data_IF_981375317352
#
_entry.id   IF_981375317352
#
_cell.length_a   1.000
_cell.length_b   1.000
_cell.length_c   1.000
_cell.angle_alpha   90.00
_cell.angle_beta   90.00
_cell.angle_gamma   90.00
#
_symmetry.space_group_name_H-M   'P 1'
#
loop_
_entity.id
_entity.type
_entity.pdbx_description
1 polymer ?
#
# COMPACT_ATOMS: atom_id res chain seq x y z
N UNK A 1 -12.88 -8.40 2.64
CA UNK A 1 -14.19 -6.94 2.95
C UNK A 1 -15.42 -6.89 2.21
N UNK A 2 -15.93 -7.11 1.67
CA UNK A 2 -17.47 -6.88 1.26
C UNK A 2 -18.62 -7.84 2.00
N UNK A 3 -17.20 -9.18 2.48
CA UNK A 3 -18.23 -9.66 3.49
C UNK A 3 -18.57 -9.02 4.56
N UNK A 4 -17.47 -8.75 5.61
CA UNK A 4 -17.09 -7.76 6.69
C UNK A 4 -18.07 -6.63 6.81
N UNK A 5 -18.11 -6.15 5.68
CA UNK A 5 -18.81 -4.60 5.88
C UNK A 5 -20.30 -5.00 5.46
N UNK A 6 -20.89 -5.96 5.52
CA UNK A 6 -22.23 -6.34 4.88
C UNK A 6 -22.42 -4.67 3.86
N UNK A 7 -21.84 -5.11 2.75
CA UNK A 7 -22.29 -4.01 1.81
C UNK A 7 -23.74 -4.12 1.09
N UNK A 8 -24.53 -3.46 0.80
CA UNK A 8 -25.79 -3.45 -0.05
C UNK A 8 -25.23 -3.94 -1.46
N UNK A 9 -25.82 -4.07 -2.34
CA UNK A 9 -25.97 -4.90 -4.19
C UNK A 9 -25.47 -2.81 -4.19
N UNK A 10 -26.17 -1.81 -4.07
CA UNK A 10 -26.16 -0.56 -4.35
C UNK A 10 -24.76 0.50 -3.64
N UNK A 11 -24.18 -0.40 -2.55
CA UNK A 11 -22.68 0.32 -2.23
C UNK A 11 -21.90 -0.58 -2.79
N UNK A 12 -22.15 -1.47 -2.93
CA UNK A 12 -21.22 -2.87 -4.20
C UNK A 12 -21.15 -2.25 -5.47
N UNK A 13 -21.75 -2.19 -6.01
CA UNK A 13 -22.01 -1.17 -7.55
C UNK A 13 -21.21 0.07 -7.46
N UNK A 14 -21.12 0.99 -6.81
CA UNK A 14 -20.57 2.22 -6.51
C UNK A 14 -19.35 1.93 -6.04
N UNK A 15 -18.87 1.02 -5.35
CA UNK A 15 -17.48 0.63 -4.32
C UNK A 15 -16.76 0.08 -5.93
N UNK A 16 -17.10 -1.30 -6.37
CA UNK A 16 -15.65 -2.24 -7.27
C UNK A 16 -15.29 -0.88 -8.12
N UNK A 17 -16.22 -0.33 -9.00
CA UNK A 17 -15.25 0.74 -10.15
C UNK A 17 -14.56 1.30 -9.13
N UNK A 18 -14.60 1.95 -8.39
CA UNK A 18 -13.16 3.04 -7.69
C UNK A 18 -12.55 2.60 -7.01
N UNK A 19 -13.14 0.85 -6.46
CA UNK A 19 -11.36 0.08 -6.10
C UNK A 19 -10.79 -0.45 -7.15
N UNK A 20 -11.56 -1.05 -8.09
CA UNK A 20 -10.52 -1.50 -9.28
C UNK A 20 -9.47 -0.10 -9.94
N UNK A 21 -10.25 1.01 -9.85
CA UNK A 21 -9.08 2.24 -10.55
C UNK A 21 -8.09 2.55 -9.11
N UNK A 22 -8.32 2.56 -8.19
CA UNK A 22 -7.71 2.76 -6.93
C UNK A 22 -6.29 1.66 -6.96
N UNK A 23 -6.35 0.00 -7.53
CA UNK A 23 -5.65 -0.79 -7.38
C UNK A 23 -4.88 -0.94 -8.34
N UNK A 24 -5.78 -0.29 -9.35
CA UNK A 24 -4.83 -0.07 -10.81
C UNK A 24 -3.57 1.02 -10.43
N UNK A 25 -4.25 2.39 -9.91
CA UNK A 25 -3.43 3.64 -9.85
C UNK A 25 -2.24 3.13 -9.06
N UNK A 26 -2.21 2.60 -7.57
CA UNK A 26 -1.92 2.09 -6.78
C UNK A 26 -0.46 0.98 -7.62
N UNK A 27 -0.73 -0.27 -8.04
CA UNK A 27 0.10 -0.96 -8.99
C UNK A 27 0.91 -0.30 -9.64
N UNK A 28 0.74 0.56 -10.32
CA UNK A 28 1.49 1.22 -11.43
C UNK A 28 2.41 2.10 -10.33
N UNK A 29 2.14 2.90 -9.46
CA UNK A 29 2.94 4.00 -8.23
C UNK A 29 3.92 2.22 -8.03
N UNK A 30 3.60 1.43 -7.33
CA UNK A 30 3.86 0.46 -7.37
C UNK A 30 5.40 0.17 -8.08
N UNK A 31 5.02 -0.04 -8.84
CA UNK A 31 5.77 -0.51 -10.08
C UNK A 31 6.99 0.35 -10.23
N UNK A 32 6.89 2.04 -10.84
CA UNK A 32 7.44 2.65 -10.67
C UNK A 32 8.49 2.79 -8.99
N UNK A 33 7.78 2.69 -7.88
CA UNK A 33 8.74 2.64 -6.84
C UNK A 33 9.68 1.43 -6.83
N UNK A 34 9.47 -0.10 -7.44
CA UNK A 34 10.35 -0.76 -7.53
C UNK A 34 11.28 -0.79 -8.37
N UNK A 35 11.06 0.76 -10.01
CA UNK A 35 12.39 1.16 -10.78
C UNK A 35 12.99 1.71 -9.91
N UNK A 36 12.69 2.48 -9.44
CA UNK A 36 13.68 3.61 -8.62
C UNK A 36 14.55 2.58 -7.49
N UNK A 37 13.83 1.85 -6.37
CA UNK A 37 14.73 1.10 -5.91
C UNK A 37 15.59 0.43 -6.18
N UNK A 38 15.43 -0.54 -7.48
CA UNK A 38 16.49 -0.97 -8.35
C UNK A 38 17.42 -0.06 -8.42
N UNK A 39 17.48 0.34 -9.23
CA UNK A 39 18.50 1.64 -9.75
C UNK A 39 18.72 2.29 -8.55
N UNK A 40 18.52 2.60 -7.69
CA UNK A 40 19.55 3.12 -6.15
C UNK A 40 20.51 2.04 -5.51
N UNK A 41 20.17 0.86 -5.80
CA UNK A 41 20.41 -0.39 -5.46
C UNK A 41 21.68 -0.61 -6.00
N UNK A 42 21.97 -0.35 -7.79
CA UNK A 42 22.57 -0.08 -8.58
C UNK A 42 23.62 0.92 -8.45
N UNK A 43 22.93 1.88 -8.06
CA UNK A 43 23.81 3.32 -8.14
C UNK A 43 24.55 3.06 -6.77
N UNK A 44 24.15 2.71 -5.57
CA UNK A 44 25.37 2.20 -4.44
C UNK A 44 26.26 1.26 -4.69
N UNK A 45 25.84 0.41 -5.86
CA UNK A 45 27.03 -0.96 -6.24
C UNK A 45 27.82 -0.48 -7.21
N UNK A 46 27.61 0.81 -8.23
CA UNK A 46 28.80 0.82 -8.78
C UNK A 46 29.73 1.58 -8.62
N UNK A 47 29.49 2.23 -7.61
CA UNK A 47 30.81 3.42 -6.81
C UNK A 47 30.73 4.88 -7.78
N UNK A 48 31.39 5.70 -8.03
CA UNK A 48 31.48 7.09 -7.36
C UNK A 48 30.32 8.02 -8.20
N UNK A 49 28.92 7.75 -7.61
CA UNK A 49 28.18 8.75 -8.18
C UNK A 49 27.95 9.77 -7.32
N UNK A 50 27.62 10.92 -8.24
CA UNK A 50 27.30 12.22 -7.64
C UNK A 50 26.43 12.28 -6.14
N UNK A 51 26.47 13.13 -5.48
CA UNK A 51 25.26 13.09 -4.20
C UNK A 51 24.76 13.73 -4.57
N UNK A 52 24.14 14.84 -5.73
CA UNK A 52 23.34 14.80 -6.66
C UNK A 52 22.39 14.45 -6.92
N UNK A 53 22.92 12.95 -8.13
CA UNK A 53 22.52 11.75 -8.22
C UNK A 53 21.36 10.77 -7.28
N UNK A 54 22.29 10.81 -6.29
CA UNK A 54 21.66 10.30 -5.10
C UNK A 54 20.51 11.05 -4.18
N UNK A 55 20.68 12.29 -4.46
CA UNK A 55 19.05 12.94 -3.88
C UNK A 55 18.67 13.17 -4.70
N UNK A 56 18.54 13.03 -5.83
CA UNK A 56 17.56 12.84 -7.19
C UNK A 56 17.09 12.31 -7.29
N UNK A 57 17.00 10.71 -6.98
CA UNK A 57 16.65 9.34 -6.79
C UNK A 57 15.90 8.93 -5.28
N UNK A 58 16.46 9.82 -4.49
CA UNK A 58 15.77 9.60 -3.25
C UNK A 58 14.75 10.39 -3.12
N UNK A 59 14.86 11.55 -3.66
CA UNK A 59 13.76 12.67 -3.64
C UNK A 59 12.35 12.23 -4.42
N UNK A 60 12.59 11.09 -5.61
CA UNK A 60 11.65 10.67 -6.18
C UNK A 60 11.08 9.20 -5.32
N UNK A 61 11.68 8.56 -4.92
CA UNK A 61 11.62 7.68 -4.11
C UNK A 61 10.34 7.95 -3.19
N UNK A 62 10.75 9.15 -2.32
CA UNK A 62 9.89 9.73 -1.31
C UNK A 62 8.50 10.30 -1.69
N UNK A 63 8.62 10.71 -2.89
CA UNK A 63 7.65 11.56 -3.97
C UNK A 63 6.41 10.54 -4.46
N UNK A 64 7.26 9.13 -4.82
CA UNK A 64 6.28 7.76 -4.86
C UNK A 64 5.34 7.25 -3.74
N UNK A 65 6.59 7.23 -2.66
CA UNK A 65 5.78 6.32 -1.56
C UNK A 65 4.65 7.78 -1.10
N UNK A 66 4.86 8.95 -1.23
CA UNK A 66 3.70 9.94 -0.99
C UNK A 66 2.47 9.52 -1.59
N UNK A 67 2.48 9.64 -2.89
CA UNK A 67 1.89 9.28 -3.68
C UNK A 67 0.96 8.17 -3.75
N UNK A 68 1.55 6.76 -3.17
CA UNK A 68 0.92 6.19 -2.67
C UNK A 68 -0.06 6.15 -1.59
N UNK A 69 0.31 6.86 -0.37
CA UNK A 69 0.11 6.77 0.73
C UNK A 69 -1.58 7.54 0.43
N UNK A 70 -1.17 8.72 -0.41
CA UNK A 70 -2.51 9.84 -1.39
C UNK A 70 -3.47 9.02 -2.03
N UNK A 71 -3.09 8.17 -2.59
CA UNK A 71 -3.93 7.27 -3.46
C UNK A 71 -5.02 6.34 -2.66
N UNK A 72 -4.10 5.80 -1.33
CA UNK A 72 -4.65 4.89 -0.25
C UNK A 72 -5.76 5.64 0.84
N UNK A 73 -5.19 7.33 0.84
CA UNK A 73 -6.36 7.97 1.71
C UNK A 73 -7.18 8.11 0.73
N UNK A 74 -7.39 8.43 -0.26
CA UNK A 74 -8.37 9.22 -1.19
C UNK A 74 -9.39 7.82 -1.38
N UNK A 75 -8.56 6.79 -1.66
CA UNK A 75 -10.05 5.48 -1.34
C UNK A 75 -10.46 5.48 -0.44
N UNK A 76 -9.90 5.52 0.77
CA UNK A 76 -10.27 5.33 1.72
C UNK A 76 -11.19 6.06 2.19
N UNK A 77 -11.17 7.28 2.03
CA UNK A 77 -12.13 8.69 2.51
C UNK A 77 -13.50 8.10 1.21
N UNK A 78 -13.06 8.11 -0.46
CA UNK A 78 -14.03 7.61 -0.50
C UNK A 78 -15.06 6.57 -0.09
N UNK A 79 -14.60 5.52 -0.11
CA UNK A 79 -15.25 4.27 0.61
C UNK A 79 -15.78 4.83 1.90
N UNK A 80 -15.42 5.56 2.85
CA UNK A 80 -15.95 6.08 4.10
C UNK A 80 -17.19 6.97 3.75
N UNK A 81 -17.73 7.93 2.36
CA UNK A 81 -18.52 8.11 1.97
C UNK A 81 -19.44 7.34 1.60
N UNK A 82 -19.53 6.32 1.46
CA UNK A 82 -20.89 5.45 0.55
C UNK A 82 -20.69 4.27 2.24
N UNK A 83 -20.40 4.47 3.26
CA UNK A 83 -20.22 3.49 4.85
C UNK A 83 -21.96 4.31 5.17
N UNK A 84 -22.43 3.41 6.38
CA UNK A 84 -22.91 3.61 7.45
C UNK A 84 -22.13 3.98 8.62
N UNK A 85 -22.33 4.44 9.56
CA UNK A 85 -21.57 4.31 11.03
C UNK A 85 -21.23 2.83 11.68
N UNK A 86 -22.12 2.34 11.65
CA UNK A 86 -21.14 0.69 12.38
C UNK A 86 -20.87 0.34 10.65
N UNK A 87 -21.00 0.45 10.08
CA UNK A 87 -19.78 -0.49 8.41
C UNK A 87 -18.33 0.68 8.75
N UNK A 88 -18.21 1.43 8.78
CA UNK A 88 -17.12 2.56 9.31
C UNK A 88 -16.53 2.01 10.07
N UNK A 89 -17.07 1.42 11.32
CA UNK A 89 -16.65 0.92 12.96
C UNK A 89 -15.73 -0.03 12.69
N UNK A 90 -16.63 -0.74 11.69
CA UNK A 90 -16.38 -2.59 11.29
C UNK A 90 -15.04 -2.38 10.38
N UNK A 91 -15.24 -1.52 9.81
CA UNK A 91 -13.88 -1.45 8.58
C UNK A 91 -12.77 -0.87 9.19
N UNK A 92 -12.50 -0.11 10.38
CA UNK A 92 -11.34 -0.05 11.38
C UNK A 92 -11.22 -0.92 12.37
N UNK A 93 -12.07 -1.60 12.94
CA UNK A 93 -11.61 -2.64 13.14
C UNK A 93 -10.71 -3.62 12.51
N UNK A 94 -11.55 -3.99 11.37
CA UNK A 94 -10.66 -5.10 10.49
C UNK A 94 -9.62 -4.60 10.03
N UNK A 95 -9.10 -3.07 9.53
CA UNK A 95 -8.19 -2.64 8.94
C UNK A 95 -6.93 -2.77 10.00
N UNK A 96 -7.56 -2.70 11.34
CA UNK A 96 -5.68 -2.78 12.11
C UNK A 96 -6.12 -3.85 13.00
N UNK A 97 -6.84 -4.90 12.97
CA UNK A 97 -6.46 -6.50 13.15
C UNK A 97 -5.80 -6.83 11.92
N UNK A 98 -6.20 -6.62 10.76
CA UNK A 98 -5.82 -7.81 9.60
C UNK A 98 -4.00 -7.15 9.44
N UNK A 99 -3.86 -5.93 9.64
CA UNK A 99 -2.37 -5.16 9.61
C UNK A 99 -1.86 -5.79 10.97
N UNK A 100 -2.48 -6.18 11.99
CA UNK A 100 -1.56 -6.76 13.15
C UNK A 100 -1.26 -8.34 12.42
N UNK A 101 -2.09 -9.30 12.06
CA UNK A 101 -2.19 -10.45 11.58
C UNK A 101 -1.15 -10.77 10.45
N UNK A 102 -1.02 -9.71 9.55
CA UNK A 102 0.17 -9.79 8.96
C UNK A 102 1.45 -9.58 8.75
N UNK A 103 1.57 -8.48 9.80
CA UNK A 103 3.19 -8.44 10.74
C UNK A 103 3.39 -9.32 11.54
N UNK A 104 2.27 -10.51 12.12
CA UNK A 104 2.69 -11.62 12.96
C UNK A 104 3.41 -12.40 12.25
N UNK A 105 2.05 -12.70 11.21
CA UNK A 105 2.74 -13.89 9.83
C UNK A 105 3.75 -13.51 9.41
N UNK A 106 4.14 -12.41 8.98
CA UNK A 106 5.94 -12.00 8.24
C UNK A 106 6.68 -12.12 9.66
N UNK A 107 6.77 -12.01 10.77
CA UNK A 107 7.93 -11.98 11.90
C UNK A 107 8.01 -13.79 11.88
N UNK A 108 6.59 -14.22 11.92
CA UNK A 108 6.88 -15.98 12.35
C UNK A 108 8.17 -16.65 10.84
N UNK A 109 7.22 -16.51 9.46
CA UNK A 109 8.35 -16.60 8.67
C UNK A 109 9.55 -15.86 8.69
N UNK A 110 9.96 -14.80 9.13
CA UNK A 110 11.26 -14.84 9.20
C UNK A 110 12.09 -15.34 10.12
N UNK A 111 11.30 -15.80 11.55
CA UNK A 111 11.88 -16.74 12.81
C UNK A 111 12.17 -17.94 11.58
N UNK A 112 11.19 -18.54 11.19
CA UNK A 112 11.15 -19.94 10.56
C UNK A 112 12.40 -20.53 9.62
N UNK A 113 12.45 -19.01 8.52
CA UNK A 113 13.84 -18.36 7.93
C UNK A 113 15.11 -18.99 8.31
N UNK A 114 15.36 -18.44 9.27
CA UNK A 114 16.37 -18.31 10.34
C UNK A 114 16.69 -19.29 11.22
N UNK A 115 15.85 -20.68 10.95
CA UNK A 115 16.18 -22.09 11.87
C UNK A 115 16.88 -22.86 10.79
N UNK A 116 16.36 -22.50 9.44
CA UNK A 116 17.20 -23.52 8.66
C UNK A 116 18.49 -23.18 7.71
N UNK A 117 18.88 -22.08 9.14
CA UNK A 117 20.67 -22.13 8.67
C UNK A 117 21.54 -22.25 9.97
#
# INVERSE_FOLDING_TARGET
MTQVLELTEQQTAAIFPELNRAEKDKAELQRQLAAEIRSLRQLIKEGPARDEEFESRVGRVRELRQKIQERDQAFENFLFSQLTSIQKARYIIFSLEFNRAIMERAQHLRQAGQKIK
#
